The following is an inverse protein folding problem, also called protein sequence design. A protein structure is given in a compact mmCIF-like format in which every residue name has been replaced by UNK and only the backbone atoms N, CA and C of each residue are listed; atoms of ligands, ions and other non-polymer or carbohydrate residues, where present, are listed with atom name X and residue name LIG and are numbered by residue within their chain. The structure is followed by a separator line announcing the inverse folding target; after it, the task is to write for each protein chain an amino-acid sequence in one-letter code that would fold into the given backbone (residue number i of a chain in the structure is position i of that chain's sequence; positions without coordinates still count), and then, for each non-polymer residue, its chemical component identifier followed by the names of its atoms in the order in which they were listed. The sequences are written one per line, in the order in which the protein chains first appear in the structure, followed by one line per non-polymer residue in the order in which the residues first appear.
data_IF_048859368637
#
_entry.id   IF_048859368637
#
_cell.length_a   1.000
_cell.length_b   1.000
_cell.length_c   1.000
_cell.angle_alpha   90.00
_cell.angle_beta   90.00
_cell.angle_gamma   90.00
#
_symmetry.space_group_name_H-M   'P 1'
#
loop_
_entity.id
_entity.type
_entity.pdbx_description
1 polymer ?
#
# COMPACT_ATOMS: atom_id res chain seq x y z
N UNK A 1 35.69 -45.92 17.10
CA UNK A 1 35.38 -44.76 16.16
C UNK A 1 34.19 -44.25 16.79
N UNK A 2 33.63 -42.61 16.98
CA UNK A 2 32.14 -42.51 17.22
C UNK A 2 31.51 -42.10 16.03
N UNK A 3 30.41 -42.68 15.81
CA UNK A 3 29.39 -42.71 15.03
C UNK A 3 28.72 -41.66 14.54
N UNK A 4 29.20 -40.54 13.59
CA UNK A 4 28.48 -39.45 13.15
C UNK A 4 26.55 -39.59 13.01
N UNK A 5 25.92 -38.70 13.81
CA UNK A 5 24.80 -38.71 13.76
C UNK A 5 24.48 -37.60 12.15
N UNK A 6 23.85 -38.34 11.20
CA UNK A 6 23.62 -37.46 10.15
C UNK A 6 21.85 -36.44 10.60
N UNK A 7 22.47 -35.10 10.59
CA UNK A 7 21.73 -34.08 10.97
C UNK A 7 20.36 -34.14 9.70
N UNK A 8 19.09 -34.15 10.19
CA UNK A 8 17.85 -34.12 9.11
C UNK A 8 17.96 -32.46 8.80
N UNK A 9 18.24 -32.10 7.44
CA UNK A 9 18.32 -31.09 6.30
C UNK A 9 16.69 -31.35 5.93
N UNK A 10 15.68 -31.30 6.34
CA UNK A 10 14.36 -31.29 5.55
C UNK A 10 13.59 -30.25 6.47
N UNK A 11 13.80 -29.08 7.11
CA UNK A 11 12.56 -27.93 6.96
C UNK A 11 12.28 -27.22 5.81
N UNK A 12 11.20 -27.37 5.26
CA UNK A 12 10.91 -27.09 4.04
C UNK A 12 11.42 -25.19 4.75
N UNK A 13 12.16 -24.45 3.48
CA UNK A 13 12.34 -23.01 3.48
C UNK A 13 10.70 -22.34 3.82
N UNK A 14 10.73 -21.12 4.45
CA UNK A 14 9.38 -20.87 4.10
C UNK A 14 9.08 -20.05 2.98
N UNK A 15 8.48 -20.11 2.49
CA UNK A 15 8.21 -19.42 0.99
C UNK A 15 8.47 -17.91 0.91
N UNK A 16 8.18 -17.24 2.17
CA UNK A 16 8.06 -16.11 3.03
C UNK A 16 9.22 -15.67 3.68
N UNK A 17 10.38 -14.56 3.14
CA UNK A 17 10.89 -14.36 4.31
C UNK A 17 10.22 -12.88 4.87
N UNK A 18 9.68 -13.18 6.25
CA UNK A 18 8.74 -12.23 7.01
C UNK A 18 9.92 -10.60 6.58
N UNK A 19 9.77 -9.62 6.50
CA UNK A 19 10.48 -8.54 6.99
C UNK A 19 10.47 -8.91 8.54
N UNK A 20 11.41 -8.71 9.16
CA UNK A 20 11.93 -8.50 10.47
C UNK A 20 10.79 -6.99 11.17
N UNK A 21 10.54 -7.49 11.94
CA UNK A 21 9.06 -6.58 12.48
C UNK A 21 9.87 -5.46 12.48
N UNK A 22 9.72 -4.25 11.81
CA UNK A 22 10.31 -2.79 12.23
C UNK A 22 8.68 -2.37 13.11
N UNK A 23 8.87 -2.71 14.72
CA UNK A 23 7.47 -2.11 14.93
C UNK A 23 7.50 -0.68 14.41
N UNK A 24 6.62 -0.14 13.90
CA UNK A 24 5.95 1.09 13.17
C UNK A 24 6.00 2.38 14.38
N UNK A 25 6.30 1.95 15.45
CA UNK A 25 6.10 2.82 16.29
C UNK A 25 7.44 3.66 16.69
N UNK A 26 7.78 5.01 15.92
CA UNK A 26 9.07 5.84 16.01
C UNK A 26 9.66 5.97 17.66
N UNK A 27 11.07 5.74 17.59
CA UNK A 27 11.89 5.17 18.75
C UNK A 27 11.23 6.63 20.04
N UNK A 28 10.91 8.03 19.32
CA UNK A 28 10.56 8.88 20.13
C UNK A 28 8.91 8.40 20.50
N UNK A 29 8.75 7.45 20.38
CA UNK A 29 7.40 7.28 20.91
C UNK A 29 7.32 5.66 21.54
N UNK A 30 8.57 5.19 21.71
CA UNK A 30 8.91 4.18 22.72
C UNK A 30 9.38 4.73 24.18
N UNK A 31 8.56 4.58 25.36
CA UNK A 31 9.76 5.20 26.58
C UNK A 31 10.57 3.90 26.63
N UNK A 32 11.60 4.24 27.17
CA UNK A 32 12.82 2.83 27.43
C UNK A 32 12.66 2.81 28.80
N UNK A 33 12.01 1.72 29.16
CA UNK A 33 11.68 0.86 30.57
C UNK A 33 13.09 -0.11 30.82
N UNK A 34 13.65 1.15 31.24
CA UNK A 34 15.04 -0.01 32.33
C UNK A 34 14.51 -0.46 33.08
N UNK A 35 14.84 -2.44 32.88
CA UNK A 35 14.54 -3.08 33.52
C UNK A 35 15.30 -3.25 34.79
N UNK A 36 14.77 -3.10 35.93
CA UNK A 36 15.89 -3.08 37.13
C UNK A 36 15.36 -1.43 37.83
N UNK A 37 14.60 -0.52 37.47
CA UNK A 37 14.73 0.29 37.84
C UNK A 37 14.03 0.31 39.39
N UNK A 38 12.91 -0.08 39.28
CA UNK A 38 11.99 -0.34 40.87
C UNK A 38 12.33 -1.47 41.39
N UNK A 39 13.05 -2.56 41.42
CA UNK A 39 13.58 -3.93 41.91
C UNK A 39 14.28 -3.52 43.64
N UNK A 40 14.54 -2.32 44.17
CA UNK A 40 14.15 -2.00 45.92
C UNK A 40 13.26 -1.03 45.95
N UNK A 41 11.98 -1.10 45.21
CA UNK A 41 10.62 0.05 45.57
C UNK A 41 9.87 -1.17 46.04
N UNK A 42 9.38 -1.38 46.97
CA UNK A 42 8.01 -1.50 47.74
C UNK A 42 6.85 -1.91 47.12
N UNK A 43 5.94 -2.87 47.09
CA UNK A 43 5.18 -3.40 46.49
C UNK A 43 4.10 -1.93 45.88
N UNK A 44 3.62 -1.41 47.53
CA UNK A 44 2.94 -0.46 47.78
C UNK A 44 2.99 0.73 46.77
N UNK A 45 4.41 1.07 46.63
CA UNK A 45 4.90 2.49 46.26
C UNK A 45 4.99 2.11 44.54
N UNK A 46 4.62 1.08 44.22
CA UNK A 46 4.89 0.77 42.53
C UNK A 46 3.15 0.65 42.49
N UNK A 47 2.26 0.02 43.17
CA UNK A 47 0.83 0.12 42.98
C UNK A 47 0.42 2.16 42.97
N UNK A 48 1.01 2.65 43.87
CA UNK A 48 0.69 3.91 43.96
C UNK A 48 0.92 4.70 43.17
N UNK A 49 2.19 5.02 42.09
CA UNK A 49 2.87 5.92 41.76
C UNK A 49 1.96 5.05 39.55
N UNK A 50 1.10 3.83 40.03
CA UNK A 50 0.58 3.51 38.60
C UNK A 50 -0.46 4.59 39.27
N UNK A 51 -1.54 4.19 40.18
CA UNK A 51 -2.72 4.93 40.42
C UNK A 51 -2.52 6.06 40.27
N UNK A 52 -1.52 7.25 40.23
CA UNK A 52 -1.14 8.24 40.24
C UNK A 52 -1.57 8.75 38.79
N UNK A 53 -0.92 7.70 37.77
CA UNK A 53 -0.64 7.93 36.26
C UNK A 53 -1.95 7.26 35.63
N UNK A 54 -2.81 6.85 35.94
CA UNK A 54 -4.10 6.10 35.26
C UNK A 54 -5.45 7.58 35.62
N UNK A 55 -5.40 8.23 34.16
CA UNK A 55 -6.67 9.52 34.37
C UNK A 55 -8.01 8.52 34.78
N UNK A 56 -8.57 9.82 35.90
CA UNK A 56 -9.44 9.70 36.80
C UNK A 56 -10.56 8.20 36.56
N UNK A 57 -10.24 6.90 36.82
CA UNK A 57 -11.19 6.58 36.56
C UNK A 57 -12.79 6.11 36.70
N UNK A 58 -13.31 6.56 36.04
CA UNK A 58 -14.83 7.51 35.97
C UNK A 58 -15.48 6.08 36.37
N UNK A 59 -15.98 6.35 38.02
CA UNK A 59 -16.71 5.19 38.42
C UNK A 59 -18.06 5.40 37.82
N UNK A 60 -17.93 5.20 36.42
CA UNK A 60 -19.13 4.91 35.34
C UNK A 60 -19.97 3.64 36.11
N UNK A 61 -21.46 3.54 36.40
CA UNK A 61 -22.48 2.80 36.47
C UNK A 61 -22.76 2.15 35.50
N UNK A 62 -22.31 0.47 35.41
CA UNK A 62 -22.78 -0.75 34.11
C UNK A 62 -23.51 -0.14 33.41
N UNK A 63 -24.52 0.60 33.88
CA UNK A 63 -25.55 0.60 32.83
C UNK A 63 -25.22 2.24 31.78
N UNK A 64 -24.39 3.15 32.37
CA UNK A 64 -23.64 3.87 31.88
C UNK A 64 -22.71 3.84 30.83
N UNK A 65 -21.81 2.89 31.10
CA UNK A 65 -20.68 1.87 30.02
C UNK A 65 -21.51 0.97 29.78
N UNK A 66 -22.75 0.76 29.43
CA UNK A 66 -23.82 -0.10 28.06
C UNK A 66 -24.18 1.19 27.73
N UNK A 67 -24.35 2.40 28.10
CA UNK A 67 -25.40 3.52 27.16
C UNK A 67 -24.21 3.69 26.50
N UNK A 68 -22.83 4.34 26.41
CA UNK A 68 -21.95 4.51 25.65
C UNK A 68 -21.44 3.84 24.65
N UNK A 69 -21.29 2.68 25.39
CA UNK A 69 -20.94 1.58 24.26
C UNK A 69 -22.08 1.15 23.52
N UNK A 70 -23.23 1.42 23.51
CA UNK A 70 -24.34 1.40 22.78
C UNK A 70 -24.13 2.65 21.79
N UNK A 71 -24.17 4.00 21.93
CA UNK A 71 -23.78 5.26 21.28
C UNK A 71 -22.54 5.35 20.38
N UNK A 72 -21.81 4.67 21.21
CA UNK A 72 -20.39 4.30 19.79
C UNK A 72 -20.47 3.84 19.20
N UNK A 73 -21.08 2.63 19.42
CA UNK A 73 -21.63 1.51 18.04
C UNK A 73 -22.53 2.12 17.16
N UNK A 74 -23.50 3.30 17.69
CA UNK A 74 -24.48 3.66 16.60
C UNK A 74 -23.72 4.74 16.26
N UNK A 75 -23.04 5.30 16.51
CA UNK A 75 -22.20 6.27 15.93
C UNK A 75 -20.98 5.68 14.66
N UNK A 76 -20.66 4.25 15.05
CA UNK A 76 -19.63 3.68 14.17
C UNK A 76 -20.18 3.34 12.96
N UNK A 77 -21.58 2.67 13.22
CA UNK A 77 -22.52 2.32 11.72
C UNK A 77 -22.83 3.08 11.19
N UNK A 78 -23.26 4.32 11.77
CA UNK A 78 -23.61 5.77 10.83
C UNK A 78 -22.37 6.70 10.08
N UNK A 79 -21.42 6.13 10.71
CA UNK A 79 -20.47 6.53 10.00
C UNK A 79 -19.48 5.80 8.94
N UNK A 80 -20.43 4.17 9.10
CA UNK A 80 -19.84 3.13 8.02
C UNK A 80 -21.10 3.52 6.98
N UNK A 81 -22.02 4.11 7.25
CA UNK A 81 -23.44 4.22 6.40
C UNK A 81 -23.41 5.58 5.26
N UNK A 82 -22.36 5.56 4.70
CA UNK A 82 -22.31 6.63 4.08
C UNK A 82 -23.45 6.84 2.89
N UNK A 83 -24.46 7.80 2.71
CA UNK A 83 -25.40 7.56 1.99
C UNK A 83 -25.39 7.23 0.68
N UNK A 84 -24.12 7.32 0.35
CA UNK A 84 -23.50 7.23 -1.19
C UNK A 84 -22.81 5.63 -1.28
N UNK A 85 -22.86 5.02 -2.65
CA UNK A 85 -22.20 4.33 -2.90
C UNK A 85 -20.78 4.32 -2.90
N UNK A 86 -19.88 3.09 -2.17
CA UNK A 86 -18.56 3.36 -2.05
C UNK A 86 -17.74 3.82 -3.14
N UNK A 87 -18.37 3.84 -4.65
CA UNK A 87 -18.24 4.39 -5.48
C UNK A 87 -18.05 6.09 -5.93
N UNK A 88 -19.06 6.50 -5.23
CA UNK A 88 -19.04 8.16 -4.82
C UNK A 88 -18.15 8.51 -3.86
N UNK A 89 -17.90 7.47 -3.04
CA UNK A 89 -17.01 7.86 -1.63
C UNK A 89 -15.87 7.98 -2.65
N UNK A 90 -15.49 6.82 -3.34
CA UNK A 90 -14.41 7.33 -3.93
C UNK A 90 -13.80 8.28 -5.17
N UNK A 91 -14.67 9.09 -5.77
CA UNK A 91 -14.80 9.63 -6.63
C UNK A 91 -14.80 11.34 -5.28
N UNK A 92 -15.64 11.57 -4.17
CA UNK A 92 -15.22 12.58 -3.28
C UNK A 92 -13.81 12.62 -2.53
N UNK A 93 -13.77 11.78 -2.65
CA UNK A 93 -12.01 11.58 -2.02
C UNK A 93 -10.40 11.95 -3.58
N UNK A 94 -11.11 11.78 -4.22
CA UNK A 94 -10.14 12.04 -5.49
C UNK A 94 -10.72 13.33 -5.68
N UNK A 95 -11.60 13.97 -5.58
CA UNK A 95 -11.92 14.92 -5.81
C UNK A 95 -11.18 16.16 -4.76
N UNK A 96 -11.65 15.47 -3.94
CA UNK A 96 -10.61 16.21 -2.37
C UNK A 96 -9.10 16.23 -2.44
N UNK A 97 -8.54 15.03 -2.68
CA UNK A 97 -7.13 14.99 -3.09
C UNK A 97 -6.84 15.69 -4.34
N UNK A 98 -7.33 16.02 -5.39
CA UNK A 98 -7.09 16.54 -6.40
C UNK A 98 -7.38 18.46 -6.18
N UNK A 99 -8.06 18.72 -4.89
CA UNK A 99 -8.26 19.50 -4.67
C UNK A 99 -7.01 19.84 -3.96
N UNK A 100 -6.45 19.20 -2.92
CA UNK A 100 -5.63 19.73 -1.73
C UNK A 100 -4.19 19.81 -2.80
N UNK A 101 -3.79 18.56 -3.36
CA UNK A 101 -2.78 18.16 -4.33
C UNK A 101 -2.39 19.04 -5.39
N UNK A 102 -3.43 19.55 -6.20
CA UNK A 102 -3.20 20.65 -7.30
C UNK A 102 -4.35 21.72 -7.38
N UNK A 103 -5.39 21.87 -6.83
CA UNK A 103 -6.91 22.58 -6.74
C UNK A 103 -6.48 23.46 -5.91
N UNK A 104 -5.87 24.44 -5.66
CA UNK A 104 -5.80 25.60 -5.09
C UNK A 104 -6.44 27.05 -6.00
N UNK A 105 -6.89 26.40 -7.01
CA UNK A 105 -7.57 27.78 -8.06
C UNK A 105 -8.74 28.11 -6.88
N UNK A 106 -9.76 27.70 -5.70
CA UNK A 106 -10.75 28.23 -5.34
C UNK A 106 -9.84 29.37 -4.33
N UNK A 107 -8.85 28.64 -3.59
CA UNK A 107 -8.06 29.61 -2.63
C UNK A 107 -7.84 30.69 -3.64
N UNK A 108 -6.76 30.91 -4.42
CA UNK A 108 -6.29 31.77 -5.37
C UNK A 108 -7.29 32.72 -5.81
N UNK A 109 -8.21 32.58 -5.71
CA UNK A 109 -9.90 33.34 -7.01
C UNK A 109 -10.18 33.88 -5.33
N UNK A 110 -10.66 33.25 -4.23
CA UNK A 110 -10.95 33.98 -3.23
C UNK A 110 -9.96 34.95 -2.76
N UNK A 111 -8.51 34.91 -3.28
CA UNK A 111 -7.15 35.40 -2.07
C UNK A 111 -7.31 36.75 -3.43
N UNK A 112 -7.77 36.67 -4.67
CA UNK A 112 -7.71 37.58 -5.70
C UNK A 112 -8.62 38.34 -5.17
N UNK A 113 -9.85 38.22 -5.48
CA UNK A 113 -10.94 39.04 -4.73
C UNK A 113 -10.80 39.85 -3.64
N UNK A 114 -9.84 38.42 -2.27
CA UNK A 114 -9.78 39.85 -1.50
C UNK A 114 -8.98 40.93 -1.59
N UNK A 115 -8.08 40.47 -2.62
CA UNK A 115 -7.09 41.12 -2.88
C UNK A 115 -6.98 42.80 -3.87
N UNK A 116 -8.54 42.58 -4.25
CA UNK A 116 -8.92 43.65 -5.15
C UNK A 116 -9.67 44.82 -4.00
N UNK A 117 -9.84 44.14 -2.93
CA UNK A 117 -10.01 45.51 -1.89
C UNK A 117 -9.48 45.98 -1.38
N UNK A 118 -7.94 45.28 -1.68
CA UNK A 118 -6.65 46.58 -0.77
C UNK A 118 -6.10 47.42 -1.48
N UNK A 119 -6.21 48.63 -1.48
CA UNK A 119 -5.13 49.79 -2.42
C UNK A 119 -4.04 49.50 -2.67
N UNK A 120 -3.36 49.89 -4.13
CA UNK A 120 -2.58 49.82 -4.77
C UNK A 120 -1.22 50.28 -4.15
N UNK A 121 -0.26 50.17 -3.20
CA UNK A 121 0.32 50.52 -2.97
C UNK A 121 1.83 49.75 -2.65
N UNK A 122 2.38 48.52 -2.91
CA UNK A 122 3.03 47.97 -2.92
C UNK A 122 3.57 46.92 -3.94
N UNK A 123 2.97 47.07 -4.89
CA UNK A 123 3.05 46.46 -6.28
C UNK A 123 4.92 47.16 -6.99
N UNK A 124 5.31 47.37 -6.48
CA UNK A 124 6.94 47.21 -7.47
C UNK A 124 8.00 46.57 -6.82
N UNK A 125 8.29 46.14 -7.84
CA UNK A 125 10.28 45.21 -7.92
C UNK A 125 9.55 43.43 -7.77
N UNK A 126 9.63 42.92 -8.78
CA UNK A 126 10.59 42.18 -9.07
C UNK A 126 10.20 41.08 -10.31
N UNK A 127 10.10 41.53 -11.38
CA UNK A 127 9.98 40.57 -12.45
C UNK A 127 11.63 40.16 -12.91
N UNK A 128 11.97 39.12 -13.51
CA UNK A 128 12.86 38.40 -14.16
C UNK A 128 12.88 36.59 -14.65
N UNK A 129 13.14 35.99 -15.21
CA UNK A 129 12.15 35.33 -15.91
C UNK A 129 12.84 33.19 -16.06
N UNK A 130 12.09 32.63 -16.30
CA UNK A 130 11.88 31.33 -17.12
C UNK A 130 13.26 30.79 -17.43
N UNK A 131 13.71 29.71 -16.48
CA UNK A 131 13.79 28.34 -17.53
C UNK A 131 14.15 27.15 -16.78
N UNK A 132 13.24 26.13 -16.87
CA UNK A 132 13.18 24.61 -16.19
C UNK A 132 12.83 23.96 -17.71
N UNK A 133 13.48 23.51 -17.88
CA UNK A 133 13.56 22.61 -19.04
C UNK A 133 13.59 21.14 -18.57
N UNK A 134 12.57 20.91 -18.16
CA UNK A 134 11.87 19.33 -17.72
C UNK A 134 12.16 18.19 -18.94
N UNK A 135 13.37 17.87 -19.05
CA UNK A 135 13.41 16.96 -19.89
C UNK A 135 12.97 15.41 -19.76
N UNK A 136 11.65 15.25 -20.10
CA UNK A 136 11.08 13.95 -20.62
C UNK A 136 11.97 13.16 -20.87
N UNK A 137 12.40 12.06 -20.04
CA UNK A 137 12.93 10.57 -20.15
C UNK A 137 12.17 9.69 -20.62
N UNK A 138 12.10 9.05 -22.16
CA UNK A 138 11.84 7.99 -22.61
C UNK A 138 11.62 7.39 -21.83
N UNK A 139 10.22 6.72 -21.29
CA UNK A 139 9.81 5.20 -20.84
C UNK A 139 10.25 4.13 -21.90
N UNK A 140 11.20 3.57 -20.96
CA UNK A 140 12.03 2.01 -21.46
C UNK A 140 10.73 1.19 -21.82
N UNK A 141 10.70 0.66 -23.47
CA UNK A 141 9.75 -0.01 -23.75
C UNK A 141 9.93 -1.61 -23.28
N UNK A 142 9.48 -1.88 -22.34
CA UNK A 142 9.01 -2.90 -21.59
C UNK A 142 9.11 -4.09 -22.93
N UNK A 143 10.31 -4.80 -22.89
CA UNK A 143 10.39 -6.19 -23.85
C UNK A 143 9.45 -7.12 -23.34
N UNK A 144 8.50 -7.35 -24.56
CA UNK A 144 7.40 -8.26 -24.92
C UNK A 144 8.29 -9.21 -24.92
N UNK A 145 7.57 -10.12 -23.54
CA UNK A 145 8.02 -11.51 -22.90
C UNK A 145 8.68 -11.86 -21.86
N UNK A 146 9.39 -10.84 -21.76
CA UNK A 146 9.65 -10.55 -20.07
C UNK A 146 9.17 -10.67 -18.64
N UNK A 147 8.21 -11.66 -18.41
CA UNK A 147 7.74 -12.10 -17.04
C UNK A 147 8.72 -12.04 -16.05
N UNK A 148 8.26 -11.12 -15.72
CA UNK A 148 9.31 -11.40 -13.89
C UNK A 148 10.69 -11.03 -13.99
N UNK A 149 11.32 -9.25 -14.46
CA UNK A 149 12.59 -9.35 -14.18
C UNK A 149 12.96 -9.80 -12.63
N UNK A 150 14.19 -10.99 -12.34
CA UNK A 150 14.43 -10.72 -10.96
C UNK A 150 13.71 -10.41 -9.43
N UNK A 151 14.54 -11.24 -8.38
CA UNK A 151 14.05 -11.42 -7.06
C UNK A 151 12.66 -12.09 -6.87
N UNK A 152 12.25 -13.56 -7.51
CA UNK A 152 10.99 -14.04 -7.10
C UNK A 152 9.96 -13.48 -6.90
N UNK A 153 10.00 -12.44 -7.07
CA UNK A 153 8.47 -11.45 -6.76
C UNK A 153 7.44 -11.46 -7.90
N UNK A 154 6.24 -12.00 -7.06
CA UNK A 154 4.86 -12.33 -8.32
C UNK A 154 4.54 -11.24 -8.99
N UNK A 155 3.81 -11.34 -9.87
CA UNK A 155 3.61 -10.19 -10.99
C UNK A 155 2.08 -9.33 -9.85
N UNK A 156 2.69 -8.09 -10.39
CA UNK A 156 2.01 -7.03 -9.60
C UNK A 156 0.28 -7.37 -10.02
N UNK A 157 -0.73 -6.94 -9.14
CA UNK A 157 -2.21 -7.52 -9.43
C UNK A 157 -2.44 -6.63 -11.00
N UNK A 158 -1.91 -5.54 -10.91
CA UNK A 158 -2.52 -4.67 -12.45
C UNK A 158 -1.81 -5.64 -13.97
N UNK A 159 -0.56 -6.05 -13.54
CA UNK A 159 0.10 -6.89 -14.25
C UNK A 159 -0.65 -8.74 -14.66
N UNK A 160 -0.99 -9.06 -13.06
CA UNK A 160 -2.03 -10.39 -13.53
C UNK A 160 -3.40 -9.54 -14.12
N UNK A 161 -4.21 -8.63 -14.27
CA UNK A 161 -5.13 -8.39 -14.44
C UNK A 161 -4.82 -8.11 -16.40
N UNK A 162 -3.86 -7.77 -16.49
CA UNK A 162 -3.44 -7.47 -18.14
C UNK A 162 -3.31 -8.66 -18.64
N UNK A 163 -2.79 -9.85 -17.96
CA UNK A 163 -2.35 -10.72 -18.21
C UNK A 163 -3.39 -12.05 -18.60
N UNK A 164 -4.64 -11.96 -17.60
CA UNK A 164 -5.72 -12.92 -17.65
C UNK A 164 -6.95 -11.88 -18.54
N UNK A 165 -6.47 -10.78 -19.23
CA UNK A 165 -7.38 -10.13 -20.08
C UNK A 165 -6.49 -10.52 -21.38
N UNK A 166 -5.52 -10.67 -21.57
CA UNK A 166 -4.78 -10.98 -22.81
C UNK A 166 -5.16 -13.05 -23.12
N UNK A 167 -5.41 -13.96 -22.18
CA UNK A 167 -5.37 -14.96 -22.49
C UNK A 167 -6.68 -14.82 -22.63
N UNK A 168 -7.63 -14.37 -21.95
CA UNK A 168 -9.11 -14.48 -22.53
C UNK A 168 -9.90 -14.14 -23.82
N UNK A 169 -8.89 -13.33 -24.45
CA UNK A 169 -8.62 -13.22 -25.60
C UNK A 169 -7.98 -14.39 -26.80
N UNK A 170 -7.14 -14.95 -26.04
CA UNK A 170 -6.09 -15.90 -26.70
C UNK A 170 -7.11 -17.59 -26.72
N UNK A 171 -7.61 -17.67 -25.24
CA UNK A 171 -7.87 -19.20 -25.90
C UNK A 171 -8.88 -19.50 -26.70
N UNK A 172 -10.04 -18.57 -26.52
CA UNK A 172 -11.01 -18.80 -27.96
C UNK A 172 -10.52 -19.01 -29.44
N UNK A 173 -9.42 -18.41 -29.61
CA UNK A 173 -8.58 -17.91 -30.64
C UNK A 173 -7.67 -19.63 -30.77
N UNK A 174 -6.99 -20.08 -30.01
CA UNK A 174 -6.46 -21.44 -29.72
C UNK A 174 -7.93 -22.40 -29.99
N UNK A 175 -8.61 -22.48 -29.41
CA UNK A 175 -9.46 -23.50 -29.37
C UNK A 175 -10.19 -23.33 -30.95
N UNK A 176 -10.38 -22.22 -31.71
CA UNK A 176 -10.82 -22.48 -33.35
C UNK A 176 -10.14 -22.86 -34.03
N UNK A 177 -8.66 -23.34 -33.72
CA UNK A 177 -7.82 -24.08 -34.42
C UNK A 177 -8.44 -25.31 -34.95
N UNK A 178 -8.40 -26.36 -35.93
CA UNK A 178 -8.62 -27.79 -36.43
C UNK A 178 -7.58 -28.14 -35.61
N UNK A 179 -6.15 -27.77 -35.88
CA UNK A 179 -5.02 -28.46 -35.50
C UNK A 179 -5.58 -28.83 -34.17
N UNK A 180 -5.80 -28.03 -33.37
CA UNK A 180 -5.39 -27.91 -31.51
C UNK A 180 -6.55 -29.20 -31.39
N UNK A 181 -7.47 -28.90 -32.26
CA UNK A 181 -8.71 -29.43 -32.00
C UNK A 181 -8.57 -31.23 -32.15
N UNK A 182 -7.68 -31.53 -33.15
CA UNK A 182 -7.33 -32.80 -33.90
C UNK A 182 -6.33 -33.39 -32.61
N UNK A 183 -5.18 -32.58 -32.46
CA UNK A 183 -4.35 -33.01 -31.69
C UNK A 183 -3.51 -31.55 -30.94
N UNK A 184 -3.91 -31.42 -29.54
CA UNK A 184 -3.58 -29.76 -29.07
C UNK A 184 -2.21 -30.28 -28.70
N UNK A 185 -1.27 -31.79 -27.67
CA UNK A 185 -0.23 -32.14 -27.70
C UNK A 185 0.84 -32.01 -28.72
N UNK A 186 0.53 -32.14 -30.10
CA UNK A 186 1.41 -31.84 -31.16
C UNK A 186 1.63 -30.32 -31.53
N UNK A 187 0.37 -29.70 -31.51
CA UNK A 187 0.14 -28.57 -31.84
C UNK A 187 1.13 -27.71 -30.79
N UNK A 188 0.85 -27.66 -29.64
CA UNK A 188 2.12 -27.06 -28.30
C UNK A 188 3.43 -27.51 -28.71
N UNK A 189 3.80 -28.81 -29.12
CA UNK A 189 5.18 -28.75 -29.32
C UNK A 189 5.38 -28.68 -30.63
N UNK A 190 5.05 -28.25 -31.49
CA UNK A 190 5.23 -27.83 -32.80
C UNK A 190 5.13 -26.28 -32.31
N UNK A 191 4.64 -25.52 -31.79
CA UNK A 191 4.67 -24.35 -31.72
C UNK A 191 5.37 -23.84 -30.73
N UNK A 192 6.30 -24.84 -29.26
CA UNK A 192 7.42 -24.88 -28.52
C UNK A 192 8.28 -24.81 -29.57
N UNK A 193 8.80 -25.27 -30.35
CA UNK A 193 9.71 -25.69 -31.29
C UNK A 193 10.01 -24.51 -32.22
N UNK A 194 9.30 -23.93 -32.92
CA UNK A 194 9.08 -23.08 -33.60
C UNK A 194 9.47 -22.12 -32.98
N UNK A 195 8.89 -21.35 -31.73
CA UNK A 195 9.69 -20.28 -30.76
C UNK A 195 10.54 -20.27 -30.12
N UNK A 196 10.73 -21.72 -29.27
CA UNK A 196 11.74 -21.32 -28.37
C UNK A 196 13.17 -21.81 -28.84
N UNK A 197 13.13 -22.75 -30.11
CA UNK A 197 14.52 -22.42 -30.77
C UNK A 197 15.67 -21.30 -31.55
N UNK A 198 14.34 -20.15 -31.89
CA UNK A 198 14.75 -19.09 -32.21
C UNK A 198 15.56 -18.04 -31.85
N UNK A 199 15.77 -18.45 -29.99
CA UNK A 199 16.02 -18.10 -28.99
C UNK A 199 17.47 -18.36 -28.56
N UNK A 200 18.16 -19.25 -29.49
CA UNK A 200 20.28 -19.23 -29.26
C UNK A 200 20.47 -18.25 -29.28
N UNK A 201 21.55 -17.69 -28.14
CA UNK A 201 21.95 -16.49 -27.62
C UNK A 201 22.92 -16.62 -28.73
N UNK A 202 23.86 -15.75 -29.23
CA UNK A 202 24.70 -15.47 -29.55
C UNK A 202 25.74 -15.34 -28.75
N UNK A 203 26.98 -16.60 -29.44
CA UNK A 203 28.21 -17.16 -28.75
C UNK A 203 29.32 -15.69 -28.29
#
# INVERSE_FOLDING_TARGET
MPKERRRRIGGHEPSVRLPNRHFAVQENAVEHVDLGAQANASATEIFSSMAEQDAPQTNMKKKEKQALKHELFLKRLESSRSPYSKSHERRLRRKEKEQVAGGMSDMKAAISAVESIIPDAVVDSTEMPATETAEERPKARKRVGKIGEGKGLPLSKSQRKRVLQTERLRIPMILSTPEFASNPFQTIRIHAQNTLLKHRPPN
#
